data_IF_180949660429
#
_entry.id   IF_180949660429
#
_cell.length_a   1.000
_cell.length_b   1.000
_cell.length_c   1.000
_cell.angle_alpha   90.00
_cell.angle_beta   90.00
_cell.angle_gamma   90.00
#
_symmetry.space_group_name_H-M   'P 1'
#
loop_
_entity.id
_entity.type
_entity.pdbx_description
1 polymer ?
#
# COMPACT_ATOMS: atom_id res chain seq x y z
N UNK A 1 28.95 -14.45 -0.72
CA UNK A 1 27.44 -13.48 -0.56
C UNK A 1 27.91 -13.14 -1.95
N UNK A 2 26.53 -12.38 -2.82
CA UNK A 2 26.35 -11.82 -4.00
C UNK A 2 26.20 -10.50 -3.37
N UNK A 3 27.62 -9.49 -3.92
CA UNK A 3 27.16 -7.97 -3.45
C UNK A 3 26.10 -7.53 -3.48
N UNK A 4 25.99 -6.20 -2.93
CA UNK A 4 25.07 -5.89 -2.65
C UNK A 4 24.42 -5.01 -4.14
N UNK A 5 24.99 -5.00 -4.86
CA UNK A 5 23.69 -4.00 -5.87
C UNK A 5 23.55 -5.64 -7.05
N UNK A 6 24.06 -7.16 -6.73
CA UNK A 6 23.81 -7.72 -7.41
C UNK A 6 22.02 -8.04 -6.95
N UNK A 7 22.34 -8.38 -5.28
CA UNK A 7 21.07 -8.31 -4.58
C UNK A 7 19.75 -7.18 -5.32
N UNK A 8 20.16 -6.00 -5.01
CA UNK A 8 19.43 -4.87 -5.86
C UNK A 8 18.61 -4.75 -7.17
N UNK A 9 19.49 -5.76 -8.16
CA UNK A 9 18.97 -5.66 -9.35
C UNK A 9 18.26 -7.17 -9.37
N UNK A 10 18.50 -8.01 -8.55
CA UNK A 10 17.56 -9.40 -8.67
C UNK A 10 16.15 -9.16 -7.90
N UNK A 11 16.37 -8.55 -7.00
CA UNK A 11 14.67 -7.74 -6.17
C UNK A 11 14.13 -7.26 -7.54
N UNK A 12 14.63 -5.95 -7.97
CA UNK A 12 14.24 -5.69 -9.38
C UNK A 12 13.39 -6.01 -10.23
N UNK A 13 14.23 -7.30 -11.11
CA UNK A 13 14.30 -8.01 -11.81
C UNK A 13 13.10 -9.11 -11.44
N UNK A 14 13.01 -9.47 -10.42
CA UNK A 14 12.24 -10.49 -9.67
C UNK A 14 10.46 -9.79 -9.49
N UNK A 15 10.20 -8.32 -8.99
CA UNK A 15 9.17 -7.88 -9.15
C UNK A 15 8.88 -7.08 -10.16
N UNK A 16 9.56 -6.87 -11.15
CA UNK A 16 9.41 -6.77 -12.65
C UNK A 16 8.78 -7.88 -13.50
N UNK A 17 9.25 -9.27 -13.26
CA UNK A 17 8.17 -10.12 -13.77
C UNK A 17 7.00 -10.36 -13.08
N UNK A 18 7.22 -10.45 -12.02
CA UNK A 18 5.73 -10.56 -11.42
C UNK A 18 4.96 -9.67 -11.67
N UNK A 19 5.23 -7.86 -11.66
CA UNK A 19 4.42 -6.97 -12.64
C UNK A 19 4.39 -7.77 -13.76
N UNK A 20 4.51 -8.14 -15.10
CA UNK A 20 4.35 -8.39 -16.30
C UNK A 20 3.18 -9.79 -16.62
N UNK A 21 3.80 -10.63 -15.23
CA UNK A 21 2.97 -11.90 -15.29
C UNK A 21 1.11 -11.51 -14.54
N UNK A 22 1.15 -10.67 -14.15
CA UNK A 22 -0.10 -9.90 -13.20
C UNK A 22 -0.77 -9.25 -14.45
N UNK A 23 0.17 -8.09 -15.52
CA UNK A 23 -0.06 -7.57 -15.93
C UNK A 23 -1.04 -8.64 -17.42
N UNK A 24 -0.03 -9.28 -17.76
CA UNK A 24 -0.89 -10.43 -19.02
C UNK A 24 -2.23 -11.29 -18.42
N UNK A 25 -2.13 -11.60 -17.19
CA UNK A 25 -3.28 -11.75 -16.60
C UNK A 25 -4.52 -11.18 -16.69
N UNK A 26 -4.26 -9.90 -16.08
CA UNK A 26 -5.32 -8.89 -15.90
C UNK A 26 -5.30 -8.08 -17.63
N UNK A 27 -4.92 -8.34 -18.49
CA UNK A 27 -4.98 -8.59 -20.17
C UNK A 27 -6.29 -9.16 -20.84
N UNK A 28 -5.95 -10.98 -20.06
CA UNK A 28 -6.51 -11.84 -20.35
C UNK A 28 -8.25 -11.99 -19.61
N UNK A 29 -8.36 -11.23 -18.60
CA UNK A 29 -9.38 -11.12 -17.79
C UNK A 29 -9.22 -9.79 -16.98
N UNK A 30 -10.00 -9.13 -16.86
CA UNK A 30 -9.88 -7.61 -15.84
C UNK A 30 -10.83 -7.93 -14.44
N UNK A 31 -10.95 -8.81 -14.06
CA UNK A 31 -12.18 -9.33 -12.61
C UNK A 31 -10.88 -8.50 -11.60
N UNK A 32 -11.89 -8.59 -10.59
CA UNK A 32 -11.48 -7.92 -9.15
C UNK A 32 -10.35 -8.53 -9.15
N UNK A 33 -9.82 -9.90 -8.85
CA UNK A 33 -8.60 -10.17 -8.58
C UNK A 33 -7.85 -10.09 -8.57
N UNK A 34 -7.65 -10.52 -10.69
CA UNK A 34 -6.48 -10.12 -11.45
C UNK A 34 -6.35 -8.46 -11.02
N UNK A 35 -7.10 -7.49 -11.09
CA UNK A 35 -6.77 -5.82 -10.77
C UNK A 35 -6.46 -5.85 -9.74
N UNK A 36 -7.05 -6.41 -8.21
CA UNK A 36 -6.27 -6.60 -6.63
C UNK A 36 -4.69 -7.34 -6.94
N UNK A 37 -4.60 -7.89 -7.81
CA UNK A 37 -3.06 -8.44 -7.63
C UNK A 37 -2.08 -8.09 -8.48
N UNK A 38 -2.84 -6.94 -9.41
CA UNK A 38 -1.93 -6.10 -10.46
C UNK A 38 -1.77 -4.94 -9.44
N UNK A 39 -2.66 -3.90 -8.92
CA UNK A 39 -2.45 -3.18 -7.93
C UNK A 39 -1.32 -3.43 -6.99
N UNK A 40 -1.57 -4.53 -6.51
CA UNK A 40 -0.47 -4.94 -5.04
C UNK A 40 0.79 -5.78 -5.85
N UNK A 41 0.93 -5.39 -7.55
CA UNK A 41 2.16 -5.98 -8.18
C UNK A 41 3.12 -4.54 -8.03
N UNK A 42 2.37 -3.70 -8.94
CA UNK A 42 3.08 -2.46 -9.00
C UNK A 42 3.32 -1.47 -8.09
N UNK A 43 2.57 -1.87 -6.62
CA UNK A 43 2.70 -1.37 -5.39
C UNK A 43 3.87 -1.83 -5.21
N UNK A 44 4.11 -2.92 -4.63
CA UNK A 44 5.37 -3.81 -4.26
C UNK A 44 6.71 -3.09 -5.23
N UNK A 45 6.96 -3.33 -6.78
CA UNK A 45 7.68 -2.76 -7.38
C UNK A 45 8.10 -1.32 -7.38
N UNK A 46 7.13 -0.77 -6.97
CA UNK A 46 7.57 1.07 -6.68
C UNK A 46 8.12 0.96 -5.45
N UNK A 47 7.93 0.00 -4.54
CA UNK A 47 8.68 0.16 -3.17
C UNK A 47 9.79 0.00 -3.13
N UNK A 48 10.46 -1.53 -4.13
CA UNK A 48 11.69 -1.92 -4.20
C UNK A 48 12.24 -0.94 -5.12
N UNK A 49 11.80 0.35 -5.96
CA UNK A 49 12.37 1.30 -6.67
C UNK A 49 13.20 2.13 -5.75
N UNK A 50 11.71 2.60 -4.78
CA UNK A 50 11.37 3.43 -3.48
C UNK A 50 12.86 3.33 -2.87
N UNK A 51 13.06 1.96 -2.49
CA UNK A 51 14.29 1.57 -1.73
C UNK A 51 15.62 1.42 -2.24
N UNK A 52 15.76 0.59 -3.93
CA UNK A 52 16.97 1.28 -4.34
C UNK A 52 17.53 2.86 -4.93
N UNK A 53 16.40 3.62 -4.72
CA UNK A 53 16.64 5.11 -5.05
C UNK A 53 17.22 5.80 -3.52
N UNK A 54 16.70 5.29 -2.70
CA UNK A 54 17.15 5.77 -1.00
C UNK A 54 18.85 5.41 -1.22
N UNK A 55 19.07 4.07 -1.27
CA UNK A 55 20.60 3.73 -0.96
C UNK A 55 21.26 4.69 -2.29
N UNK A 56 20.75 4.34 -3.90
CA UNK A 56 21.90 4.85 -4.69
C UNK A 56 20.77 5.71 -5.73
N UNK A 57 20.96 7.00 -5.47
CA UNK A 57 20.13 7.98 -6.31
C UNK A 57 19.86 7.79 -7.86
N UNK A 58 18.90 7.84 -8.67
CA UNK A 58 18.79 7.36 -10.04
C UNK A 58 17.54 8.09 -10.70
N UNK A 59 17.94 9.37 -11.05
CA UNK A 59 16.65 10.06 -11.88
C UNK A 59 15.60 9.21 -12.87
N UNK A 60 16.47 7.87 -13.56
CA UNK A 60 15.97 7.18 -13.92
C UNK A 60 14.77 6.18 -13.57
N UNK A 61 14.77 5.43 -12.71
CA UNK A 61 13.87 5.04 -11.47
C UNK A 61 13.02 6.25 -11.41
N UNK A 62 13.36 7.22 -10.64
CA UNK A 62 12.61 7.93 -10.21
C UNK A 62 11.00 8.24 -11.79
N UNK A 63 11.86 8.70 -12.64
CA UNK A 63 11.19 8.53 -14.20
C UNK A 63 9.91 7.66 -14.21
N UNK A 64 10.48 5.84 -14.11
CA UNK A 64 9.61 4.25 -13.85
C UNK A 64 8.92 4.77 -12.59
N UNK A 65 8.88 5.15 -11.53
CA UNK A 65 8.27 4.87 -10.57
C UNK A 65 7.03 6.02 -10.64
N UNK A 66 7.37 7.11 -11.70
CA UNK A 66 6.36 8.19 -12.12
C UNK A 66 5.36 7.08 -12.25
N UNK A 67 5.30 6.14 -13.68
CA UNK A 67 4.75 5.86 -14.61
C UNK A 67 4.19 4.58 -13.81
N UNK A 68 4.70 4.19 -13.33
CA UNK A 68 4.23 2.50 -12.22
C UNK A 68 2.86 3.46 -11.39
N UNK A 69 3.02 4.58 -10.76
CA UNK A 69 2.29 4.85 -9.77
C UNK A 69 0.78 6.03 -10.64
N UNK A 70 1.31 6.51 -11.87
CA UNK A 70 0.14 6.63 -12.79
C UNK A 70 -0.69 5.44 -12.97
N UNK A 71 0.29 4.36 -13.35
CA UNK A 71 -1.30 3.03 -13.79
C UNK A 71 -1.25 2.67 -12.78
N UNK A 72 -1.38 2.93 -11.43
CA UNK A 72 -1.93 2.74 -9.95
C UNK A 72 -3.15 3.74 -10.25
N UNK A 73 -2.95 4.68 -10.12
CA UNK A 73 -3.68 5.48 -9.95
C UNK A 73 -4.72 5.58 -10.84
N UNK A 74 -5.27 5.07 -11.67
CA UNK A 74 -5.92 4.94 -12.93
C UNK A 74 -6.95 3.77 -12.22
N UNK A 75 -6.24 2.88 -11.72
CA UNK A 75 -7.59 2.07 -10.58
C UNK A 75 -8.57 2.33 -9.27
N UNK A 76 -7.96 3.60 -8.99
CA UNK A 76 -8.21 3.93 -7.73
C UNK A 76 -9.89 4.18 -7.24
N UNK A 77 -10.62 4.98 -8.80
CA UNK A 77 -12.09 4.71 -8.42
C UNK A 77 -12.60 3.41 -8.79
N UNK A 78 -12.02 2.94 -9.66
CA UNK A 78 -12.44 1.30 -9.64
C UNK A 78 -12.32 0.38 -8.14
N UNK A 79 -11.40 0.28 -7.74
CA UNK A 79 -11.10 -0.03 -6.36
C UNK A 79 -11.89 0.60 -5.31
N UNK A 80 -12.26 1.65 -4.72
CA UNK A 80 -12.98 2.29 -4.04
C UNK A 80 -14.44 2.00 -4.17
N UNK A 81 -14.75 1.82 -5.49
CA UNK A 81 -15.91 1.49 -6.20
C UNK A 81 -16.51 -0.16 -4.91
N UNK A 82 -15.07 -1.07 -5.95
CA UNK A 82 -15.06 -2.06 -5.51
C UNK A 82 -15.35 -2.42 -4.06
N UNK A 83 -14.95 -2.10 -3.26
CA UNK A 83 -14.45 -2.02 -1.35
C UNK A 83 -15.68 -1.62 -1.07
N UNK A 84 -16.50 -0.38 -1.69
CA UNK A 84 -18.06 -0.16 -1.30
C UNK A 84 -18.79 -0.96 -1.26
N UNK A 85 -18.75 -2.05 -2.51
CA UNK A 85 -19.28 -3.09 -3.06
C UNK A 85 -19.42 -4.21 -1.88
N UNK A 86 -18.37 -4.65 -1.78
CA UNK A 86 -18.02 -5.20 -0.80
C UNK A 86 -19.25 -5.19 0.38
N UNK A 87 -18.85 -3.84 1.13
CA UNK A 87 -19.37 -3.57 2.22
C UNK A 87 -20.65 -3.49 2.10
N UNK A 88 -21.70 -2.84 1.15
CA UNK A 88 -22.54 -3.07 1.20
C UNK A 88 -23.41 -4.32 0.82
N UNK A 89 -22.65 -5.24 0.09
CA UNK A 89 -23.33 -6.58 0.12
C UNK A 89 -23.39 -7.25 1.52
N UNK A 90 -22.44 -7.24 2.38
CA UNK A 90 -22.53 -7.79 3.85
C UNK A 90 -24.16 -6.88 4.69
N UNK A 91 -24.44 -5.73 4.22
CA UNK A 91 -24.89 -4.87 4.90
C UNK A 91 -26.59 -4.84 4.07
N UNK A 92 -27.07 -5.24 2.70
CA UNK A 92 -27.78 -4.88 1.97
C UNK A 92 -29.33 -5.87 2.82
N UNK A 93 -28.93 -6.60 3.30
CA UNK A 93 -30.06 -7.64 3.58
C UNK A 93 -30.54 -7.37 4.71
N UNK A 94 -30.20 -6.33 6.21
CA UNK A 94 -30.38 -5.60 7.28
C UNK A 94 -30.75 -4.53 7.10
N UNK A 95 -30.39 -3.53 5.47
CA UNK A 95 -30.46 -3.08 5.43
C UNK A 95 -31.18 -2.60 3.78
N UNK A 96 -32.18 -2.70 3.62
CA UNK A 96 -32.69 -2.55 2.41
C UNK A 96 -32.74 -1.72 1.73
N UNK A 97 -32.77 -0.36 2.33
CA UNK A 97 -32.40 0.82 1.79
C UNK A 97 -31.25 1.32 0.79
N UNK A 98 -30.25 0.04 0.79
CA UNK A 98 -29.10 0.31 0.27
C UNK A 98 -29.46 -0.05 -1.50
N UNK A 99 -30.74 -0.45 -1.35
CA UNK A 99 -31.02 -1.31 -3.24
C UNK A 99 -30.39 -0.38 -4.16
N UNK A 100 -30.89 0.83 -4.46
CA UNK A 100 -30.93 1.53 -5.34
C UNK A 100 -29.37 2.27 -4.84
N UNK A 101 -28.20 1.92 -4.74
CA UNK A 101 -27.21 2.56 -3.63
C UNK A 101 -26.23 1.56 -4.44
N UNK A 102 -26.70 0.63 -4.22
CA UNK A 102 -25.83 -0.93 -4.83
C UNK A 102 -25.84 -0.95 -6.34
N UNK A 103 -27.02 -0.88 -6.86
CA UNK A 103 -27.15 -0.72 -8.20
C UNK A 103 -26.70 0.20 -8.81
N UNK A 104 -26.40 1.39 -8.54
CA UNK A 104 -25.70 2.32 -8.57
C UNK A 104 -24.41 2.38 -8.38
N UNK A 105 -23.57 1.50 -8.02
CA UNK A 105 -22.32 1.32 -7.94
C UNK A 105 -22.02 0.07 -8.62
N UNK A 106 -23.03 -0.72 -8.83
CA UNK A 106 -22.44 -2.40 -10.31
C UNK A 106 -22.48 -1.37 -11.45
N UNK A 107 -23.48 -0.42 -11.71
CA UNK A 107 -23.56 0.18 -12.62
C UNK A 107 -22.14 0.92 -12.84
N UNK A 108 -21.85 1.77 -12.00
CA UNK A 108 -20.12 2.13 -11.35
C UNK A 108 -19.24 1.36 -12.10
N UNK A 109 -18.94 0.26 -11.68
CA UNK A 109 -18.38 -0.78 -11.26
C UNK A 109 -18.36 -1.48 -13.06
N UNK A 110 -19.32 -1.34 -13.73
CA UNK A 110 -19.30 -1.85 -14.91
C UNK A 110 -18.68 -1.32 -15.89
N UNK A 111 -18.81 0.45 -15.85
CA UNK A 111 -18.59 1.48 -16.70
C UNK A 111 -17.14 1.10 -16.17
N UNK A 112 -16.72 1.62 -15.30
CA UNK A 112 -15.47 1.94 -15.10
C UNK A 112 -14.27 0.78 -15.32
N UNK A 113 -15.11 -0.21 -15.44
CA UNK A 113 -14.47 -2.19 -16.36
C UNK A 113 -13.75 -1.62 -17.22
N UNK A 114 -15.11 -1.62 -18.10
CA UNK A 114 -15.05 -1.30 -19.43
C UNK A 114 -14.34 -0.02 -20.16
N UNK A 115 -14.01 1.26 -19.16
CA UNK A 115 -12.91 2.18 -19.51
C UNK A 115 -11.69 1.73 -19.12
N UNK A 116 -11.25 0.91 -18.16
CA UNK A 116 -10.38 0.38 -18.03
C UNK A 116 -9.47 -1.01 -18.55
N UNK A 117 -9.81 -1.39 -19.16
CA UNK A 117 -9.92 -2.83 -19.79
C UNK A 117 -8.87 -2.05 -21.46
N UNK A 118 -9.07 -1.51 -22.13
CA UNK A 118 -8.21 -0.62 -23.29
C UNK A 118 -6.91 0.46 -22.63
N UNK A 119 -7.02 0.92 -21.48
CA UNK A 119 -6.22 1.30 -20.90
C UNK A 119 -5.15 0.70 -20.37
N UNK A 120 -5.31 -0.96 -19.87
CA UNK A 120 -4.76 -1.84 -19.47
C UNK A 120 -3.69 -2.47 -20.29
N UNK A 121 -4.95 -2.53 -21.52
CA UNK A 121 -4.13 -2.96 -22.41
C UNK A 121 -3.45 -2.27 -23.50
N UNK A 122 -3.36 -1.04 -23.58
CA UNK A 122 -2.28 0.45 -23.81
C UNK A 122 -1.33 0.57 -22.63
N UNK A 123 -0.85 0.31 -21.55
CA UNK A 123 0.39 0.08 -20.97
C UNK A 123 1.68 -0.45 -21.48
N UNK A 124 2.30 0.30 -21.84
CA UNK A 124 3.72 0.46 -22.45
C UNK A 124 4.46 -0.42 -21.33
N UNK A 125 4.90 -1.47 -21.72
CA UNK A 125 6.01 -2.40 -20.77
C UNK A 125 7.51 -2.41 -21.38
N UNK A 126 7.79 -2.21 -22.32
CA UNK A 126 8.93 -1.96 -23.48
C UNK A 126 9.89 -1.30 -22.84
N UNK A 127 9.44 0.00 -23.27
CA UNK A 127 10.14 1.21 -22.14
C UNK A 127 10.63 1.30 -20.96
N UNK A 128 9.55 0.97 -20.64
CA UNK A 128 9.89 0.59 -18.87
C UNK A 128 10.82 -0.33 -18.93
N UNK A 129 10.69 -1.82 -18.88
CA UNK A 129 11.73 -2.48 -18.70
C UNK A 129 13.43 -2.11 -19.49
N UNK A 130 13.01 -1.30 -20.43
CA UNK A 130 14.76 -1.00 -20.70
C UNK A 130 14.94 0.03 -19.45
N UNK A 131 14.13 1.24 -19.42
CA UNK A 131 14.72 2.04 -18.52
C UNK A 131 14.79 1.46 -17.20
N UNK A 132 14.35 0.38 -16.38
CA UNK A 132 14.45 -0.34 -15.22
C UNK A 132 15.42 -0.86 -15.22
N UNK A 133 16.32 -2.01 -16.50
CA UNK A 133 17.37 -2.97 -16.70
C UNK A 133 18.49 -1.75 -16.57
N UNK A 134 18.66 -0.61 -17.35
CA UNK A 134 19.82 0.18 -17.18
C UNK A 134 19.95 1.01 -16.07
N UNK A 135 19.04 1.05 -14.91
CA UNK A 135 19.19 1.95 -13.71
C UNK A 135 19.61 1.36 -12.53
N UNK A 136 18.98 -0.32 -12.52
CA UNK A 136 19.30 -0.84 -12.19
C UNK A 136 20.69 -1.29 -11.88
N UNK A 137 21.44 -1.62 -13.35
CA UNK A 137 22.40 -1.61 -13.36
C UNK A 137 23.58 -0.53 -13.32
N UNK A 138 23.08 0.79 -12.76
CA UNK A 138 23.87 1.69 -12.51
C UNK A 138 23.62 1.80 -11.21
N UNK A 139 22.48 1.66 -10.52
CA UNK A 139 22.12 1.71 -9.24
C UNK A 139 23.16 0.65 -8.51
N UNK A 140 23.67 -0.84 -9.22
CA UNK A 140 24.57 -1.85 -8.90
C UNK A 140 25.97 -1.36 -8.54
N UNK A 141 26.22 -0.86 -9.64
CA UNK A 141 27.48 -0.18 -10.32
C UNK A 141 27.86 0.70 -8.94
N UNK A 142 26.93 1.52 -8.52
CA UNK A 142 26.88 3.19 -7.44
C UNK A 142 26.86 2.17 -5.90
N UNK A 143 26.28 1.11 -5.82
CA UNK A 143 25.78 0.61 -4.26
C UNK A 143 26.65 -0.70 -4.41
N UNK A 144 27.53 -1.31 -5.12
CA UNK A 144 29.23 -2.19 -4.78
C UNK A 144 29.34 -2.01 -3.63
N UNK A 145 30.02 -1.37 -3.23
CA UNK A 145 30.68 -1.23 -2.19
C UNK A 145 30.04 -0.52 -0.82
N UNK A 146 28.30 -0.74 -0.96
CA UNK A 146 27.61 -0.28 0.20
C UNK A 146 27.36 -1.39 0.82
N UNK A 147 27.93 -1.40 2.36
CA UNK A 147 27.23 -2.82 3.38
C UNK A 147 25.60 -2.53 3.14
N UNK A 148 25.07 -3.33 3.05
CA UNK A 148 23.73 -3.55 2.88
C UNK A 148 22.98 -3.62 4.28
N UNK A 149 23.23 -4.54 4.55
CA UNK A 149 23.31 -5.12 6.16
C UNK A 149 23.36 -3.24 6.82
N UNK A 150 23.74 -2.44 7.08
CA UNK A 150 23.91 -1.30 7.57
C UNK A 150 22.92 -0.25 6.56
N UNK A 151 22.94 -0.14 5.52
CA UNK A 151 22.66 0.85 4.88
C UNK A 151 20.83 0.46 5.01
N UNK A 152 20.52 -0.80 4.66
CA UNK A 152 19.04 -0.94 4.65
C UNK A 152 18.55 -0.67 5.80
N UNK A 153 18.71 -1.19 6.97
CA UNK A 153 18.27 -0.37 8.35
C UNK A 153 18.79 0.77 8.74
N UNK A 154 19.14 1.17 7.80
CA UNK A 154 19.33 3.12 8.32
C UNK A 154 18.48 3.59 7.21
N UNK A 155 18.06 3.23 6.05
CA UNK A 155 16.70 3.29 5.02
C UNK A 155 15.44 3.34 6.13
N UNK A 156 15.24 2.34 6.60
CA UNK A 156 14.10 1.38 7.57
C UNK A 156 13.45 2.49 8.43
N UNK A 157 15.05 3.17 8.80
CA UNK A 157 15.58 3.71 10.75
C UNK A 157 14.27 5.13 9.86
N UNK A 158 14.71 5.55 8.76
CA UNK A 158 14.15 7.02 8.35
C UNK A 158 13.16 6.96 8.04
N UNK A 159 12.53 5.93 7.33
CA UNK A 159 10.87 5.53 6.49
C UNK A 159 10.10 5.65 8.04
N UNK A 160 10.48 4.94 8.86
CA UNK A 160 9.67 4.28 10.11
C UNK A 160 10.17 5.77 11.07
N UNK A 161 11.08 6.48 11.27
CA UNK A 161 10.76 8.18 11.56
C UNK A 161 9.80 9.23 11.25
N UNK A 162 9.69 8.70 9.77
CA UNK A 162 8.28 9.73 9.47
C UNK A 162 7.29 9.13 9.57
N UNK A 163 6.89 7.52 9.47
CA UNK A 163 5.70 7.15 10.53
C UNK A 163 5.31 7.35 11.76
N UNK A 164 6.36 7.31 12.14
CA UNK A 164 6.35 7.77 14.00
C UNK A 164 5.85 9.26 13.70
N UNK A 165 6.18 10.43 13.28
CA UNK A 165 6.01 12.13 13.10
C UNK A 165 4.38 12.06 13.08
N UNK A 166 4.04 10.97 11.62
CA UNK A 166 2.78 11.14 11.43
C UNK A 166 1.83 10.57 12.41
N UNK A 167 2.05 9.68 13.02
CA UNK A 167 1.42 9.00 14.32
C UNK A 167 1.38 9.92 15.47
N UNK A 168 2.69 10.59 16.02
CA UNK A 168 2.75 11.35 16.55
C UNK A 168 1.32 12.91 16.55
N UNK A 169 1.29 12.97 14.93
CA UNK A 169 0.08 14.41 14.25
C UNK A 169 -1.02 13.85 14.10
N UNK A 170 -1.17 11.63 14.58
CA UNK A 170 -2.68 12.04 14.59
C UNK A 170 -3.55 12.42 15.57
N UNK A 171 -5.01 13.14 14.66
CA UNK A 171 -5.96 14.02 15.43
C UNK A 171 -7.02 13.37 14.79
N UNK A 172 -7.45 13.03 16.05
CA UNK A 172 -8.90 11.50 16.23
C UNK A 172 -10.29 12.51 15.44
N UNK A 173 -10.55 13.88 15.55
CA UNK A 173 -11.49 14.27 15.06
C UNK A 173 -11.21 14.38 13.17
N UNK A 174 -10.17 14.24 12.87
CA UNK A 174 -9.34 14.14 11.35
C UNK A 174 -8.80 13.12 10.59
N UNK A 175 -9.36 12.05 10.76
CA UNK A 175 -9.26 10.85 9.49
C UNK A 175 -8.23 10.66 8.59
N UNK A 176 -7.94 11.73 7.98
CA UNK A 176 -7.27 12.10 7.15
C UNK A 176 -5.83 11.92 7.64
N UNK A 177 -5.38 12.36 9.18
CA UNK A 177 -4.35 12.16 9.90
C UNK A 177 -3.55 10.83 9.75
N UNK A 178 -4.44 9.51 10.07
CA UNK A 178 -4.45 8.54 10.02
C UNK A 178 -4.35 7.65 8.70
N UNK A 179 -5.03 8.37 7.71
CA UNK A 179 -4.39 8.06 5.98
C UNK A 179 -3.17 8.40 5.87
N UNK A 180 -2.73 9.35 6.59
CA UNK A 180 -1.16 9.71 6.23
C UNK A 180 -0.47 8.49 6.79
N UNK A 181 -0.77 7.94 8.21
CA UNK A 181 0.73 7.12 8.64
C UNK A 181 -0.25 6.33 8.03
N UNK A 182 -1.00 5.39 7.65
CA UNK A 182 -1.13 4.51 6.66
C UNK A 182 -0.12 4.23 5.25
N UNK A 183 -0.26 5.91 4.66
CA UNK A 183 1.03 5.65 3.65
C UNK A 183 2.02 5.31 4.15
N UNK A 184 2.62 6.07 4.98
CA UNK A 184 4.07 5.65 5.56
C UNK A 184 4.25 4.28 5.89
N UNK A 185 3.72 3.87 6.57
CA UNK A 185 3.33 2.37 7.27
C UNK A 185 3.46 0.94 5.86
N UNK A 186 2.78 1.78 4.93
CA UNK A 186 2.64 0.93 3.37
C UNK A 186 3.73 0.77 3.14
N UNK A 187 4.41 1.76 2.95
CA UNK A 187 6.18 1.99 2.46
C UNK A 187 6.96 1.21 3.50
N UNK A 188 7.08 1.47 4.63
CA UNK A 188 7.52 0.75 5.32
C UNK A 188 7.61 -0.70 5.62
N UNK A 189 6.45 -1.23 5.42
CA UNK A 189 5.93 -2.43 4.98
C UNK A 189 6.39 -3.28 3.69
N UNK A 190 6.49 -2.91 2.58
CA UNK A 190 7.10 -3.29 1.41
C UNK A 190 8.32 -3.09 1.10
N UNK A 191 9.42 -2.22 2.36
CA UNK A 191 10.45 -2.07 1.78
C UNK A 191 11.07 -3.36 2.78
N UNK A 192 10.53 -3.83 3.58
CA UNK A 192 10.67 -5.29 4.75
C UNK A 192 10.26 -5.97 3.70
N UNK A 193 9.66 -6.27 3.23
CA UNK A 193 8.89 -7.16 2.10
C UNK A 193 9.82 -7.47 1.15
N UNK A 194 10.74 -6.35 1.01
CA UNK A 194 11.80 -6.51 -0.42
C UNK A 194 13.08 -6.86 0.19
N UNK A 195 13.44 -6.61 0.70
CA UNK A 195 14.53 -7.18 1.59
C UNK A 195 15.08 -8.09 3.00
N UNK A 196 13.54 -9.25 3.22
CA UNK A 196 13.54 -9.72 4.29
C UNK A 196 15.33 -10.27 4.91
N UNK A 197 15.86 -10.65 3.87
CA UNK A 197 17.42 -11.67 4.59
C UNK A 197 18.43 -10.64 4.62
N UNK A 198 18.10 -9.16 4.06
CA UNK A 198 19.08 -8.14 5.22
C UNK A 198 18.53 -7.60 6.24
N UNK A 199 17.79 -7.99 6.88
CA UNK A 199 17.26 -7.43 7.87
C UNK A 199 16.96 -8.94 9.20
N UNK A 200 18.20 -9.04 9.99
CA UNK A 200 18.90 -9.79 10.96
C UNK A 200 17.63 -9.81 11.97
N UNK A 201 17.37 -11.36 12.13
CA UNK A 201 16.06 -11.52 13.56
C UNK A 201 14.73 -11.14 12.50
N UNK A 202 14.16 -10.17 11.55
CA UNK A 202 12.73 -9.92 11.09
C UNK A 202 12.11 -11.36 10.98
N UNK A 203 10.79 -11.32 11.96
CA UNK A 203 10.54 -12.12 12.59
C UNK A 203 8.77 -12.06 11.57
N UNK A 204 8.55 -13.33 10.84
CA UNK A 204 7.21 -13.39 10.23
C UNK A 204 6.41 -12.94 10.80
N UNK A 205 5.91 -12.78 12.13
CA UNK A 205 4.65 -12.30 12.51
C UNK A 205 5.07 -10.73 12.75
N UNK A 206 6.04 -9.83 12.73
CA UNK A 206 5.65 -8.64 12.34
C UNK A 206 5.07 -8.03 11.44
N UNK A 207 5.62 -8.71 9.76
CA UNK A 207 4.64 -8.35 8.64
C UNK A 207 3.06 -8.57 8.63
N UNK A 208 2.59 -9.75 9.77
CA UNK A 208 1.25 -10.03 10.11
C UNK A 208 0.63 -8.94 11.10
N UNK A 209 2.02 -8.83 12.20
CA UNK A 209 0.77 -7.67 12.40
C UNK A 209 0.99 -5.83 12.20
N UNK A 210 2.29 -6.01 11.67
CA UNK A 210 2.34 -4.12 10.46
C UNK A 210 0.85 -4.69 9.49
N UNK A 211 -0.03 -5.85 8.92
CA UNK A 211 -0.98 -5.79 8.24
C UNK A 211 -1.97 -5.99 8.64
N UNK A 212 -2.28 -6.14 9.63
CA UNK A 212 -3.54 -5.95 10.96
C UNK A 212 -3.58 -4.13 11.23
N UNK A 213 -2.76 -4.03 11.36
CA UNK A 213 -2.65 -2.16 11.69
C UNK A 213 -2.64 -1.65 10.15
N UNK A 214 -1.87 -2.20 9.41
CA UNK A 214 -2.80 -1.40 8.07
C UNK A 214 -3.89 -1.62 7.56
N UNK A 215 -4.84 -2.73 7.89
CA UNK A 215 -5.83 -3.14 7.70
C UNK A 215 -6.94 -2.52 8.43
N UNK A 216 -6.54 -1.99 9.35
CA UNK A 216 -7.57 -1.69 10.93
C UNK A 216 -7.84 0.24 10.09
N UNK A 217 -6.72 0.73 9.77
CA UNK A 217 -6.56 2.37 9.41
C UNK A 217 -6.99 2.45 7.59
N UNK A 218 -7.02 1.30 7.18
CA UNK A 218 -7.71 1.31 6.01
C UNK A 218 -9.35 1.08 5.85
N UNK A 219 -9.90 0.34 7.24
CA UNK A 219 -11.25 0.33 7.11
C UNK A 219 -11.84 1.54 7.37
N UNK A 220 -11.03 2.29 8.25
CA UNK A 220 -11.68 3.63 8.46
C UNK A 220 -11.83 4.43 7.35
N UNK A 221 -10.68 4.42 6.61
CA UNK A 221 -10.35 4.98 5.03
C UNK A 221 -11.80 4.59 4.53
N UNK A 222 -11.87 3.32 4.12
CA UNK A 222 -12.65 2.76 3.57
C UNK A 222 -14.20 3.60 3.81
N UNK A 223 -14.43 3.46 5.50
CA UNK A 223 -15.71 3.75 5.87
C UNK A 223 -15.95 5.29 5.14
N UNK A 224 -15.18 6.35 5.47
CA UNK A 224 -15.14 7.24 5.48
C UNK A 224 -15.43 8.13 3.65
N UNK A 225 -14.55 7.16 2.88
CA UNK A 225 -15.03 7.13 1.40
C UNK A 225 -16.62 6.73 1.09
N UNK A 226 -16.97 5.74 1.71
CA UNK A 226 -18.12 5.13 1.73
C UNK A 226 -19.67 6.59 2.50
N UNK A 227 -18.69 6.50 3.36
CA UNK A 227 -19.69 7.83 4.29
C UNK A 227 -19.79 9.14 2.97
N UNK A 228 -19.11 9.20 2.15
CA UNK A 228 -18.83 10.55 1.42
C UNK A 228 -19.53 10.11 -0.29
N UNK A 229 -19.50 8.72 -0.40
CA UNK A 229 -20.03 8.51 -1.77
C UNK A 229 -21.98 8.43 -1.51
N UNK A 230 -22.20 7.87 -0.09
CA UNK A 230 -23.72 7.83 0.36
C UNK A 230 -24.31 9.27 0.49
N UNK A 231 -23.26 10.20 0.55
CA UNK A 231 -24.01 11.30 0.48
C UNK A 231 -24.17 12.59 -0.66
N UNK A 232 -23.18 11.91 -1.41
CA UNK A 232 -23.21 12.29 -3.17
C UNK A 232 -24.47 11.97 -3.45
N UNK A 233 -24.40 10.62 -3.53
CA UNK A 233 -25.60 9.50 -3.91
C UNK A 233 -27.11 10.22 -3.88
N UNK A 234 -27.17 10.10 -2.00
CA UNK A 234 -28.64 10.99 -2.19
C UNK A 234 -28.72 12.33 -1.55
N UNK A 235 -27.67 13.23 -2.33
CA UNK A 235 -27.81 14.60 -2.57
C UNK A 235 -27.76 15.35 -0.73
N UNK A 236 -27.35 14.52 -0.17
CA UNK A 236 -27.50 14.69 1.43
C UNK A 236 -27.10 13.90 2.56
N UNK A 237 -28.10 13.75 3.34
CA UNK A 237 -28.17 12.79 4.18
C UNK A 237 -28.55 11.39 4.09
N UNK A 238 -27.96 10.27 3.87
CA UNK A 238 -28.75 9.01 3.67
C UNK A 238 -29.99 8.74 4.62
N UNK A 239 -30.61 7.73 4.23
CA UNK A 239 -31.59 7.56 5.25
C UNK A 239 -31.15 6.82 6.75
N UNK A 240 -31.62 7.48 7.72
CA UNK A 240 -31.25 7.07 8.86
C UNK A 240 -31.09 5.54 9.66
N UNK A 241 -31.41 4.73 9.12
CA UNK A 241 -31.25 3.62 9.53
C UNK A 241 -29.93 2.96 8.97
N UNK A 242 -29.63 3.89 7.41
CA UNK A 242 -28.52 3.65 7.14
C UNK A 242 -27.54 4.44 7.66
N UNK A 243 -27.56 5.60 7.94
CA UNK A 243 -26.65 6.70 8.35
C UNK A 243 -26.11 6.56 9.80
N UNK A 244 -27.32 5.81 10.91
CA UNK A 244 -26.97 5.07 11.82
C UNK A 244 -25.95 4.00 12.32
N UNK A 245 -25.96 3.07 10.84
CA UNK A 245 -25.66 1.89 10.75
C UNK A 245 -23.75 2.15 10.92
N UNK A 246 -23.55 3.32 9.31
CA UNK A 246 -22.56 3.27 9.28
C UNK A 246 -21.51 3.92 10.15
N UNK A 247 -22.48 5.16 10.49
CA UNK A 247 -21.89 6.06 11.90
C UNK A 247 -21.16 4.78 13.10
N UNK A 248 -22.43 4.29 13.42
CA UNK A 248 -21.93 3.30 14.53
C UNK A 248 -20.66 2.20 14.32
N UNK A 249 -20.72 1.57 13.06
CA UNK A 249 -19.23 1.54 12.37
C UNK A 249 -17.97 2.20 12.36
N UNK A 250 -18.72 3.17 11.91
CA UNK A 250 -16.93 4.05 12.05
C UNK A 250 -16.55 4.44 13.55
N UNK A 251 -17.59 4.38 14.29
CA UNK A 251 -17.07 5.27 15.85
C UNK A 251 -16.23 3.66 16.26
N UNK A 252 -16.85 2.38 15.96
CA UNK A 252 -16.33 1.52 16.67
C UNK A 252 -14.82 1.14 15.92
N UNK A 253 -14.59 1.07 14.63
CA UNK A 253 -13.06 1.36 13.35
C UNK A 253 -12.08 2.25 14.29
N UNK A 254 -12.57 3.27 14.57
CA UNK A 254 -12.06 4.12 15.20
C UNK A 254 -11.72 3.75 16.88
N UNK A 255 -12.81 3.47 17.90
CA UNK A 255 -12.29 3.03 18.82
C UNK A 255 -11.46 1.79 18.95
N UNK A 256 -11.66 0.98 17.96
CA UNK A 256 -10.13 -0.55 18.57
C UNK A 256 -9.17 0.43 17.38
N UNK A 257 -8.96 1.12 16.62
CA UNK A 257 -7.48 1.68 16.31
C UNK A 257 -6.86 2.84 17.73
N UNK A 258 -8.07 3.10 18.09
CA UNK A 258 -7.46 3.97 19.13
C UNK A 258 -6.19 3.57 20.23
N UNK A 259 -7.37 2.39 20.38
CA UNK A 259 -6.87 1.58 21.62
C UNK A 259 -5.61 0.66 21.20
N UNK A 260 -5.56 0.55 19.93
CA UNK A 260 -4.04 -0.02 19.36
C UNK A 260 -3.55 -0.03 18.90
N UNK A 261 -3.00 1.92 18.74
CA UNK A 261 -2.65 2.57 18.20
C UNK A 261 -1.14 3.20 18.27
N UNK A 262 -0.77 2.38 19.87
CA UNK A 262 0.44 2.49 20.41
C UNK A 262 1.47 1.23 20.14
N UNK A 263 0.56 -0.06 19.11
CA UNK A 263 0.89 -0.76 19.09
C UNK A 263 2.66 -0.47 17.80
N UNK A 264 2.46 1.07 17.07
CA UNK A 264 3.49 1.57 16.82
C UNK A 264 4.44 0.87 16.70
N UNK A 265 4.86 1.26 17.77
CA UNK A 265 6.17 1.59 18.86
C UNK A 265 6.89 0.08 18.35
N UNK A 266 6.38 -1.06 18.45
CA UNK A 266 6.70 -2.17 18.43
C UNK A 266 7.24 -3.07 16.75
N UNK A 267 7.17 -1.79 16.44
CA UNK A 267 7.17 -2.36 14.18
C UNK A 267 8.69 -2.28 14.51
N UNK A 268 9.13 -1.49 14.89
CA UNK A 268 10.99 -0.99 14.29
C UNK A 268 11.58 -0.23 15.31
N UNK A 269 12.65 -0.24 15.42
CA UNK A 269 13.56 0.72 16.83
C UNK A 269 13.44 2.14 16.33
N UNK A 270 13.19 2.83 17.40
CA UNK A 270 12.96 4.50 17.16
C UNK A 270 14.54 5.12 17.20
N UNK A 271 15.24 4.90 17.08
CA UNK A 271 16.51 5.63 16.43
C UNK A 271 17.70 4.17 16.38
N UNK A 272 18.62 5.06 15.38
CA UNK A 272 19.67 3.56 15.21
C UNK A 272 20.44 3.48 16.10
N UNK A 273 20.42 3.89 17.29
CA UNK A 273 21.30 3.55 18.92
C UNK A 273 20.74 2.64 19.03
N UNK A 274 18.97 2.45 18.93
CA UNK A 274 18.18 1.01 20.07
C UNK A 274 18.36 -0.08 19.32
N UNK A 275 18.36 -0.80 20.36
CA UNK A 275 17.54 -2.16 19.86
C UNK A 275 16.49 -2.80 19.28
N UNK A 276 16.45 -3.27 18.15
CA UNK A 276 15.41 -4.01 17.63
C UNK A 276 14.43 -4.26 18.82
N UNK A 277 12.77 -3.97 18.82
CA UNK A 277 11.58 -4.66 19.42
C UNK A 277 11.80 -5.74 19.36
N UNK A 278 12.01 -6.58 18.76
CA UNK A 278 12.28 -8.08 19.16
C UNK A 278 13.56 -8.61 19.14
N UNK A 279 14.67 -7.62 19.28
CA UNK A 279 16.06 -8.09 20.11
C UNK A 279 15.28 -8.33 21.39
N UNK A 280 16.05 -9.43 22.02
CA UNK A 280 16.17 -9.22 23.73
C UNK A 280 16.73 -8.20 23.91
N UNK A 281 16.91 -7.28 25.09
CA UNK A 281 17.91 -6.48 25.13
C UNK A 281 18.89 -7.12 25.98
N UNK A 282 20.28 -6.64 25.08
CA UNK A 282 21.79 -7.49 25.37
C UNK A 282 21.87 -6.29 26.34
N UNK A 283 21.44 -6.75 27.65
CA UNK A 283 21.71 -6.39 28.93
C UNK A 283 23.20 -7.07 28.94
N UNK A 284 24.05 -5.86 28.84
CA UNK A 284 25.65 -5.54 29.38
C UNK A 284 26.57 -5.01 28.35
#
# INVERSE_FOLDING_TARGET
>A
MAGAGKFLQHALDRHWQLYRKRLQTCRQRADEDNIHKLRTGIRRLVSVIDLIRALAPCPALRKARKVLKAQLDRFDDLRDTQVMLLTIDAAIVELPELRDFHEHLRRRENRLLGRLEPEIAAFRTGNLRRKLKKSGRRANRRAADIDLAQAIPAVVDRVYADALERHAAIDDSHPATIHQLRIALKKLRYMLEAAPDQIPGLKPDLLERLQRYLTAMGDIQNAEVLASALAEFYRGAPPAPVADYFQRQHRQLMAEFIADRYEIFRFWRAAPYQAQPWQPDLAV
#
